data_IF_393964238005
#
_entry.id   IF_393964238005
#
_cell.length_a   1.000
_cell.length_b   1.000
_cell.length_c   1.000
_cell.angle_alpha   90.00
_cell.angle_beta   90.00
_cell.angle_gamma   90.00
#
_symmetry.space_group_name_H-M   'P 1'
#
loop_
_entity.id
_entity.type
_entity.pdbx_description
1 polymer ?
#
# COMPACT_ATOMS: atom_id res chain seq x y z
N UNK A 1 -1.21 12.46 12.67
CA UNK A 1 -1.90 11.93 11.45
C UNK A 1 -1.94 10.70 10.88
N UNK A 2 -0.99 10.04 10.16
CA UNK A 2 -0.50 8.71 9.24
C UNK A 2 -0.64 7.68 10.64
N UNK A 3 -0.10 7.86 11.97
CA UNK A 3 -0.01 6.91 12.79
C UNK A 3 -1.72 6.56 13.16
N UNK A 4 -2.75 7.68 13.23
CA UNK A 4 -4.05 7.20 13.38
C UNK A 4 -4.52 6.59 12.28
N UNK A 5 -4.45 6.61 10.79
CA UNK A 5 -5.12 6.39 9.83
C UNK A 5 -4.29 4.71 9.92
N UNK A 6 -2.64 4.52 10.31
CA UNK A 6 -2.49 2.70 10.21
C UNK A 6 -3.37 2.80 11.24
N UNK A 7 -2.90 2.47 12.59
CA UNK A 7 -4.06 2.16 13.79
C UNK A 7 -5.59 2.11 13.25
N UNK A 8 -6.28 2.94 12.37
CA UNK A 8 -7.63 2.51 11.95
C UNK A 8 -7.86 1.38 11.09
N UNK A 9 -6.73 1.23 9.97
CA UNK A 9 -6.84 0.13 8.77
C UNK A 9 -6.02 -1.28 9.42
N UNK A 10 -5.47 -0.91 10.21
CA UNK A 10 -4.72 -2.42 11.23
C UNK A 10 -6.03 -3.17 11.93
N UNK A 11 -6.83 -2.28 12.81
CA UNK A 11 -8.36 -2.56 13.61
C UNK A 11 -9.16 -3.13 12.65
N UNK A 12 -9.43 -2.41 11.42
CA UNK A 12 -10.48 -2.56 10.17
C UNK A 12 -10.06 -3.07 8.50
N UNK A 13 -9.29 -3.48 8.59
CA UNK A 13 -9.00 -4.19 7.24
C UNK A 13 -9.52 -3.93 6.16
N UNK A 14 -8.99 -3.78 4.88
CA UNK A 14 -9.42 -3.67 3.77
C UNK A 14 -10.03 -5.10 3.64
N UNK A 15 -10.90 -5.63 2.61
CA UNK A 15 -11.28 -6.94 2.46
C UNK A 15 -10.90 -6.73 1.28
N UNK A 16 -10.28 -5.84 0.29
CA UNK A 16 -10.20 -5.73 -1.14
C UNK A 16 -8.98 -5.78 -1.25
N UNK A 17 -8.70 -6.41 -2.66
CA UNK A 17 -7.19 -6.07 -3.13
C UNK A 17 -6.51 -4.83 -2.80
N UNK A 18 -7.21 -3.50 -2.47
CA UNK A 18 -6.81 -2.37 -1.72
C UNK A 18 -6.06 -3.18 -0.40
N UNK A 19 -5.96 -3.75 0.14
CA UNK A 19 -5.19 -4.11 1.74
C UNK A 19 -3.74 -4.83 0.94
N UNK A 20 -3.49 -5.01 0.28
CA UNK A 20 -2.29 -5.54 -0.80
C UNK A 20 -1.73 -3.35 -0.96
N UNK A 21 -2.44 -3.35 -1.57
CA UNK A 21 -1.69 -1.87 -1.25
C UNK A 21 -1.70 -1.10 -0.05
N UNK A 22 -2.34 -1.12 0.97
CA UNK A 22 -2.57 -1.22 2.28
C UNK A 22 -1.06 -1.49 2.90
N UNK A 23 -0.90 -2.63 2.86
CA UNK A 23 0.15 -3.11 3.49
C UNK A 23 1.80 -2.84 2.86
N UNK A 24 1.39 -2.58 1.51
CA UNK A 24 3.14 -1.53 0.68
C UNK A 24 3.08 -0.56 1.65
N UNK A 25 1.83 0.61 1.62
CA UNK A 25 1.97 1.67 2.53
C UNK A 25 2.22 1.93 3.79
N UNK A 26 1.43 1.32 4.74
CA UNK A 26 2.33 1.21 5.89
C UNK A 26 3.76 0.81 6.53
N UNK A 27 4.09 0.17 5.27
CA UNK A 27 5.70 -0.42 5.56
C UNK A 27 6.55 0.96 5.26
N UNK A 28 6.19 1.63 3.83
CA UNK A 28 6.63 2.72 3.55
C UNK A 28 6.16 4.15 4.45
N UNK A 29 5.58 4.13 5.31
CA UNK A 29 5.29 5.04 6.54
C UNK A 29 6.31 4.37 7.62
N UNK A 30 6.65 3.30 7.96
CA UNK A 30 7.82 2.49 8.81
C UNK A 30 8.96 3.38 8.68
N UNK A 31 8.92 3.13 7.46
CA UNK A 31 10.55 3.37 6.99
C UNK A 31 10.56 4.87 7.08
N UNK A 32 9.78 5.67 6.11
CA UNK A 32 9.53 7.29 6.67
C UNK A 32 9.52 7.75 8.75
N UNK A 33 9.19 6.83 9.45
CA UNK A 33 8.88 7.06 10.78
C UNK A 33 10.14 6.87 11.25
N UNK A 34 11.05 5.58 10.46
CA UNK A 34 12.13 5.26 11.26
C UNK A 34 13.33 6.48 10.53
N UNK A 35 13.00 7.01 9.95
CA UNK A 35 14.19 8.30 8.70
C UNK A 35 15.04 7.10 7.92
N UNK A 36 14.99 5.92 7.63
CA UNK A 36 15.41 5.21 6.60
C UNK A 36 15.52 5.60 5.60
N UNK A 37 14.30 6.06 5.00
CA UNK A 37 14.45 6.78 3.66
C UNK A 37 15.11 8.39 3.04
N UNK A 38 16.61 8.72 4.35
CA UNK A 38 17.41 9.03 4.21
C UNK A 38 18.76 8.85 3.68
N UNK A 39 18.72 7.17 3.93
CA UNK A 39 19.89 6.43 3.34
C UNK A 39 19.69 6.18 2.27
N UNK A 40 20.85 5.95 0.77
CA UNK A 40 20.78 5.39 -0.46
C UNK A 40 19.43 3.91 -0.18
N UNK A 41 19.58 2.67 0.99
CA UNK A 41 19.30 1.77 0.86
C UNK A 41 17.96 1.84 1.35
N UNK A 42 17.40 2.53 2.28
CA UNK A 42 16.15 3.03 2.45
C UNK A 42 15.47 3.88 1.66
N UNK A 43 16.05 4.42 0.51
CA UNK A 43 15.53 4.97 -0.92
C UNK A 43 14.97 4.03 -1.63
N UNK A 44 16.48 3.15 -2.19
CA UNK A 44 15.44 1.76 -3.14
C UNK A 44 14.90 0.72 -1.91
N UNK A 45 15.05 0.58 -1.07
CA UNK A 45 13.36 -0.08 -0.49
C UNK A 45 12.19 0.67 -0.82
N UNK A 46 11.91 2.08 -0.26
CA UNK A 46 10.99 3.23 -0.43
C UNK A 46 11.01 2.90 -2.17
N UNK A 47 11.18 3.05 -3.31
CA UNK A 47 11.35 3.15 -4.07
C UNK A 47 10.42 1.33 -4.80
N UNK A 48 11.50 0.54 -4.10
CA UNK A 48 10.54 -0.85 -4.53
C UNK A 48 9.43 -1.32 -4.13
N UNK A 49 9.18 -0.65 -2.97
CA UNK A 49 7.68 -0.41 -2.60
C UNK A 49 7.00 0.27 -3.49
N UNK A 50 7.14 1.16 -3.88
CA UNK A 50 6.40 2.56 -5.05
C UNK A 50 5.80 1.25 -6.21
N UNK A 51 7.17 0.98 -6.55
CA UNK A 51 7.15 0.14 -8.05
C UNK A 51 6.13 -0.91 -7.83
N UNK A 52 5.58 -1.83 -6.98
CA UNK A 52 4.21 -2.53 -6.67
C UNK A 52 3.26 -1.76 -6.03
N UNK A 53 2.59 -0.56 -6.00
CA UNK A 53 1.65 -0.32 -5.74
C UNK A 53 1.25 0.88 -6.69
N UNK A 54 0.13 0.28 -7.34
CA UNK A 54 -1.53 1.15 -7.99
C UNK A 54 -0.51 1.12 -9.43
N UNK A 55 0.02 2.45 -10.09
CA UNK A 55 0.10 2.28 -10.88
C UNK A 55 1.96 2.08 -11.63
N UNK A 56 2.56 1.31 -10.04
CA UNK A 56 3.92 0.93 -10.29
C UNK A 56 4.93 2.77 -10.70
N UNK A 57 6.27 2.29 -11.02
CA UNK A 57 7.34 3.60 -11.29
C UNK A 57 6.94 4.58 -12.66
N UNK A 58 6.87 5.93 -12.19
CA UNK A 58 7.42 6.44 -13.65
C UNK A 58 8.65 6.09 -14.44
N UNK A 59 8.38 6.88 -15.55
CA UNK A 59 10.07 6.47 -16.68
C UNK A 59 10.86 7.28 -15.90
N UNK A 60 10.85 8.63 -15.28
CA UNK A 60 11.75 8.70 -14.83
C UNK A 60 12.58 8.08 -13.62
N UNK A 61 11.70 7.65 -12.81
CA UNK A 61 12.21 6.83 -11.51
C UNK A 61 12.65 5.13 -12.08
N UNK A 62 12.18 4.66 -13.07
CA UNK A 62 12.55 3.72 -13.67
C UNK A 62 14.23 3.79 -13.88
N UNK A 63 14.51 4.77 -15.14
CA UNK A 63 15.37 5.46 -15.55
C UNK A 63 16.53 5.46 -14.67
N UNK A 64 16.02 6.21 -13.30
CA UNK A 64 16.83 6.14 -12.18
C UNK A 64 17.30 5.17 -11.31
N UNK A 65 16.84 4.27 -11.50
CA UNK A 65 16.49 2.89 -10.40
C UNK A 65 16.36 1.70 -11.63
N UNK A 66 17.09 1.28 -12.01
CA UNK A 66 16.80 0.12 -13.39
C UNK A 66 17.24 -1.22 -12.82
N UNK A 67 18.06 -1.07 -11.57
CA UNK A 67 17.97 -2.17 -10.99
C UNK A 67 17.03 -2.98 -9.48
N UNK A 68 16.00 -2.49 -9.46
CA UNK A 68 15.12 -2.27 -8.30
C UNK A 68 13.93 -3.48 -8.98
N UNK A 69 14.30 -4.30 -7.54
CA UNK A 69 13.26 -5.58 -7.64
C UNK A 69 12.30 -5.03 -6.73
N UNK A 70 11.05 -5.00 -7.50
CA UNK A 70 9.67 -4.64 -6.91
C UNK A 70 9.25 -5.42 -5.97
N UNK A 71 8.86 -5.03 -4.48
CA UNK A 71 8.43 -5.96 -3.50
C UNK A 71 7.35 -6.06 -4.05
N UNK A 72 6.72 -7.92 -3.23
CA UNK A 72 6.05 -8.88 -2.98
C UNK A 72 4.40 -8.18 -3.01
N UNK A 73 3.28 -7.55 -3.75
CA UNK A 73 2.30 -7.60 -3.40
C UNK A 73 1.09 -8.27 -2.87
N UNK A 74 0.89 -8.46 -2.27
CA UNK A 74 -0.13 -9.79 -1.36
C UNK A 74 -1.66 -9.28 -1.83
N UNK A 75 -1.86 -10.76 -2.85
CA UNK A 75 -3.28 -10.87 -3.45
C UNK A 75 -4.38 -11.47 -2.38
N UNK A 76 -5.14 -10.97 -2.43
CA UNK A 76 -6.10 -10.75 -1.34
C UNK A 76 -7.58 -11.33 -1.95
N UNK A 77 -7.98 -13.19 -1.32
CA UNK A 77 -8.61 -13.41 -1.71
C UNK A 77 -9.53 -13.73 -0.49
N UNK A 78 -10.22 -12.88 -0.29
CA UNK A 78 -11.54 -12.95 1.00
C UNK A 78 -12.69 -13.45 0.68
N UNK A 79 -12.67 -14.67 1.35
CA UNK A 79 -14.61 -15.13 0.79
C UNK A 79 -15.08 -14.50 1.75
N UNK A 80 -14.80 -14.13 2.89
CA UNK A 80 -16.11 -13.63 4.26
C UNK A 80 -16.32 -11.97 4.31
N UNK A 81 -17.44 -11.67 4.51
CA UNK A 81 -17.48 -10.33 5.02
C UNK A 81 -17.30 -10.39 6.10
N UNK A 82 -16.43 -9.59 7.06
CA UNK A 82 -16.18 -9.46 8.52
C UNK A 82 -17.51 -8.94 9.36
N UNK A 83 -18.02 -7.87 8.68
CA UNK A 83 -18.82 -6.77 9.26
C UNK A 83 -20.39 -6.30 8.30
N UNK A 84 -21.85 -6.70 8.39
CA UNK A 84 -22.56 -6.50 7.45
C UNK A 84 -22.69 -4.28 6.35
N UNK A 85 -22.07 -3.66 7.67
CA UNK A 85 -21.97 -2.34 7.49
C UNK A 85 -20.40 -2.03 5.99
N UNK A 86 -19.55 -3.25 5.84
CA UNK A 86 -18.73 -2.89 4.63
C UNK A 86 -19.63 -3.08 3.45
N UNK A 87 -20.36 -3.33 3.44
CA UNK A 87 -21.45 -3.78 1.87
C UNK A 87 -21.92 -2.21 2.22
N UNK A 88 -22.60 -1.36 2.71
CA UNK A 88 -23.00 -0.42 2.41
C UNK A 88 -21.54 0.47 1.64
N UNK A 89 -20.53 0.73 2.26
CA UNK A 89 -19.41 1.27 1.49
C UNK A 89 -18.83 0.61 -0.02
N UNK A 90 -19.11 -0.52 0.10
CA UNK A 90 -18.57 -1.14 -0.92
C UNK A 90 -19.52 -0.77 -2.06
N UNK A 91 -20.71 -0.52 -1.84
CA UNK A 91 -22.09 -0.88 -3.13
C UNK A 91 -21.70 0.98 -3.25
N UNK A 92 -21.68 2.08 -2.89
CA UNK A 92 -21.85 3.50 -2.86
C UNK A 92 -19.72 3.95 -3.68
N UNK A 93 -19.30 2.80 -3.93
CA UNK A 93 -17.90 2.78 -5.12
C UNK A 93 -18.46 2.02 -6.65
N UNK A 94 -19.36 1.39 -6.40
CA UNK A 94 -19.47 0.48 -7.65
C UNK A 94 -20.28 1.32 -8.17
N UNK A 95 -20.82 2.72 -8.14
CA UNK A 95 -22.20 3.48 -8.37
C UNK A 95 -21.46 4.59 -8.79
N UNK A 96 -20.58 5.06 -7.95
CA UNK A 96 -19.31 6.23 -8.21
C UNK A 96 -18.74 6.07 -9.88
N UNK A 97 -18.44 5.00 -10.31
CA UNK A 97 -17.67 4.65 -11.63
C UNK A 97 -18.28 4.86 -12.88
#
# INVERSE_FOLDING_TARGET
>A
MLKKIIEHFDNYPFITQKYGDYLLFREAVILILRKEHLTLAGLEKFVAIKASMNLGLSKKLEQTFPNIIPKVRLLICTTEIPNPFWINISYCWKIAR
#
